data_IF_433285586174
#
_entry.id   IF_433285586174
#
_cell.length_a   1.000
_cell.length_b   1.000
_cell.length_c   1.000
_cell.angle_alpha   90.00
_cell.angle_beta   90.00
_cell.angle_gamma   90.00
#
_symmetry.space_group_name_H-M   'P 1'
#
loop_
_entity.id
_entity.type
_entity.pdbx_description
1 polymer ?
#
# COMPACT_ATOMS: atom_id res chain seq x y z
N UNK A 1 -1.74 -7.36 30.24
CA UNK A 1 -0.47 -7.10 29.49
C UNK A 1 -0.38 -7.86 28.23
N UNK A 2 -0.86 -9.23 27.49
CA UNK A 2 -0.61 -10.20 26.74
C UNK A 2 -2.20 -10.09 25.80
N UNK A 3 -3.31 -9.64 26.65
CA UNK A 3 -4.60 -9.59 25.77
C UNK A 3 -4.20 -8.31 24.95
N UNK A 4 -3.89 -7.07 25.53
CA UNK A 4 -3.63 -5.59 24.71
C UNK A 4 -2.70 -6.18 23.51
N UNK A 5 -1.81 -6.80 23.84
CA UNK A 5 -0.79 -8.10 22.21
C UNK A 5 -1.40 -8.30 21.12
N UNK A 6 -2.47 -9.35 21.74
CA UNK A 6 -3.38 -10.09 20.74
C UNK A 6 -4.14 -8.95 19.69
N UNK A 7 -4.88 -8.07 21.15
CA UNK A 7 -5.77 -7.34 20.20
C UNK A 7 -4.77 -6.48 19.12
N UNK A 8 -4.10 -5.89 19.40
CA UNK A 8 -2.79 -5.18 18.57
C UNK A 8 -2.48 -5.73 17.30
N UNK A 9 -2.47 -7.39 17.61
CA UNK A 9 -2.00 -8.09 16.14
C UNK A 9 -3.04 -8.42 15.25
N UNK A 10 -4.09 -8.60 15.92
CA UNK A 10 -5.33 -8.59 15.01
C UNK A 10 -6.22 -7.83 14.51
N UNK A 11 -5.90 -6.55 15.05
CA UNK A 11 -6.04 -5.50 14.44
C UNK A 11 -5.20 -4.84 13.53
N UNK A 12 -4.14 -5.30 13.22
CA UNK A 12 -3.27 -5.27 12.27
C UNK A 12 -3.09 -6.32 11.54
N UNK A 13 -3.37 -7.60 12.06
CA UNK A 13 -3.23 -8.53 10.71
C UNK A 13 -4.56 -8.30 10.11
N UNK A 14 -5.59 -7.91 10.39
CA UNK A 14 -7.30 -7.26 9.51
C UNK A 14 -6.67 -6.05 8.24
N UNK A 15 -5.91 -5.00 9.36
CA UNK A 15 -5.97 -3.95 8.03
C UNK A 15 -4.73 -3.99 6.80
N UNK A 16 -3.68 -5.36 7.48
CA UNK A 16 -2.58 -5.65 6.18
C UNK A 16 -3.53 -6.61 5.44
N UNK A 17 -4.50 -7.38 6.04
CA UNK A 17 -5.57 -7.55 4.93
C UNK A 17 -6.22 -6.90 3.82
N UNK A 18 -6.86 -6.16 4.50
CA UNK A 18 -7.61 -5.11 3.79
C UNK A 18 -6.82 -4.37 2.92
N UNK A 19 -5.60 -3.31 3.09
CA UNK A 19 -4.97 -3.09 2.15
C UNK A 19 -4.08 -3.91 1.33
N UNK A 20 -4.09 -5.54 1.45
CA UNK A 20 -3.64 -6.59 0.59
C UNK A 20 -5.02 -6.48 -0.39
N UNK A 21 -6.03 -6.65 -0.10
CA UNK A 21 -7.38 -6.52 -0.71
C UNK A 21 -7.68 -5.81 -1.81
N UNK A 22 -7.31 -4.79 -1.60
CA UNK A 22 -6.78 -3.34 -1.68
C UNK A 22 -6.28 -3.09 -3.23
N UNK A 23 -4.70 -3.41 -2.89
CA UNK A 23 -3.50 -3.80 -3.76
C UNK A 23 -3.98 -4.43 -4.93
N UNK A 24 -4.63 -5.86 -4.87
CA UNK A 24 -5.11 -6.92 -5.41
C UNK A 24 -6.57 -5.97 -6.21
N UNK A 25 -7.38 -5.44 -5.80
CA UNK A 25 -8.57 -4.98 -6.80
C UNK A 25 -7.97 -3.73 -7.72
N UNK A 26 -6.46 -3.00 -6.58
CA UNK A 26 -6.33 -1.97 -7.57
C UNK A 26 -5.29 -2.87 -9.06
N UNK A 27 -5.04 -3.83 -9.30
CA UNK A 27 -5.11 -4.36 -10.33
C UNK A 27 -5.58 -5.31 -11.29
N UNK A 28 -6.79 -5.20 -10.80
CA UNK A 28 -8.01 -5.32 -11.62
C UNK A 28 -9.26 -4.51 -11.82
N UNK A 29 -8.60 -3.24 -11.57
CA UNK A 29 -9.63 -2.12 -11.73
C UNK A 29 -10.37 -1.92 -10.90
N UNK A 30 -10.94 -2.49 -10.48
CA UNK A 30 -11.31 -2.71 -9.06
C UNK A 30 -11.33 -1.70 -7.92
N UNK A 31 -10.42 -1.06 -7.60
CA UNK A 31 -9.96 -0.57 -6.03
C UNK A 31 -8.82 0.65 -6.74
N UNK A 32 -8.93 1.81 -5.43
CA UNK A 32 -7.79 2.50 -6.06
C UNK A 32 -7.04 2.57 -4.54
N UNK A 33 -5.67 3.11 -4.68
CA UNK A 33 -4.39 3.06 -3.18
C UNK A 33 -4.30 4.83 -3.27
N UNK A 34 -4.55 5.51 -2.60
CA UNK A 34 -4.24 7.06 -2.27
C UNK A 34 -3.26 6.71 -1.20
N UNK A 35 -2.50 8.12 -1.38
CA UNK A 35 -1.31 8.08 -0.69
C UNK A 35 -1.63 8.31 0.91
N UNK A 36 -2.82 8.62 1.40
CA UNK A 36 -3.46 8.39 2.80
C UNK A 36 -3.26 6.86 3.04
N UNK A 37 -3.73 5.88 2.16
CA UNK A 37 -3.55 4.57 2.31
C UNK A 37 -1.86 4.02 2.66
N UNK A 38 -0.66 4.57 1.76
CA UNK A 38 0.04 4.32 2.05
C UNK A 38 0.88 5.01 3.06
N UNK A 39 0.63 6.18 3.76
CA UNK A 39 0.78 6.41 5.07
C UNK A 39 0.12 5.93 5.84
N UNK A 40 -1.10 5.71 6.28
CA UNK A 40 -1.73 4.76 7.19
C UNK A 40 -0.90 3.68 7.38
N UNK A 41 -0.78 2.85 6.41
CA UNK A 41 0.67 1.59 6.22
C UNK A 41 1.62 1.82 6.89
N UNK A 42 2.50 2.71 6.58
CA UNK A 42 3.26 3.03 6.93
C UNK A 42 3.94 2.94 8.30
N UNK A 43 2.63 3.98 8.96
CA UNK A 43 2.61 4.62 10.31
C UNK A 43 2.69 3.44 11.21
N UNK A 44 1.77 2.15 10.57
CA UNK A 44 1.32 0.83 11.53
C UNK A 44 2.36 0.19 11.65
N UNK A 45 3.20 -0.35 10.33
CA UNK A 45 4.40 -0.63 9.96
C UNK A 45 4.95 -0.64 11.31
N UNK A 46 5.98 1.31 11.10
CA UNK A 46 6.71 1.50 12.30
C UNK A 46 6.50 0.69 13.86
N UNK A 47 5.03 1.54 14.02
CA UNK A 47 4.48 0.92 15.26
C UNK A 47 5.01 -0.29 16.04
N UNK A 48 4.31 -1.56 15.37
CA UNK A 48 4.51 -2.89 15.34
C UNK A 48 5.97 -3.67 15.12
N UNK A 49 6.93 -3.03 14.39
CA UNK A 49 8.42 -3.50 14.47
C UNK A 49 8.81 -3.67 15.59
N UNK A 50 8.89 -3.12 16.91
CA UNK A 50 9.70 -3.33 18.24
C UNK A 50 8.86 -4.72 18.20
N UNK A 51 7.51 -4.88 18.62
CA UNK A 51 7.28 -5.76 19.25
C UNK A 51 7.14 -7.29 18.54
N UNK A 52 6.97 -7.53 17.33
CA UNK A 52 7.21 -8.46 16.35
C UNK A 52 8.87 -9.11 16.60
N UNK A 53 9.59 -7.97 17.13
CA UNK A 53 10.98 -8.08 17.55
C UNK A 53 11.26 -8.79 18.68
N UNK A 54 10.46 -8.32 20.11
CA UNK A 54 10.46 -8.65 21.48
C UNK A 54 9.70 -10.05 21.11
N UNK A 55 8.66 -10.42 20.40
CA UNK A 55 7.65 -11.50 20.15
C UNK A 55 8.68 -12.51 19.78
N UNK A 56 9.28 -12.35 19.04
CA UNK A 56 10.55 -13.62 18.41
C UNK A 56 11.21 -13.91 19.45
N UNK A 57 11.66 -12.93 20.37
CA UNK A 57 13.12 -13.61 20.92
C UNK A 57 12.15 -14.02 22.53
N UNK A 58 10.79 -14.08 22.36
CA UNK A 58 10.59 -14.30 24.31
C UNK A 58 10.00 -15.86 23.87
N UNK A 59 10.74 -17.17 24.79
CA UNK A 59 10.34 -18.92 24.57
C UNK A 59 8.69 -18.21 25.04
N UNK A 60 8.20 -17.69 25.88
CA UNK A 60 7.23 -17.83 26.69
C UNK A 60 6.25 -17.16 26.27
N UNK A 61 5.96 -17.11 24.83
CA UNK A 61 4.68 -17.13 23.88
C UNK A 61 3.71 -17.59 24.35
N UNK A 62 2.36 -17.49 24.32
CA UNK A 62 1.06 -18.12 24.27
C UNK A 62 0.73 -18.76 22.62
N UNK A 63 0.83 -19.35 22.44
CA UNK A 63 0.08 -19.83 21.16
C UNK A 63 -1.04 -19.01 20.42
N UNK A 64 -1.40 -18.57 20.59
CA UNK A 64 -2.77 -17.56 20.25
C UNK A 64 -1.50 -16.45 19.84
N UNK A 65 -1.04 -16.14 20.21
CA UNK A 65 -0.08 -15.09 19.95
C UNK A 65 0.75 -15.04 19.07
N UNK A 66 1.24 -16.34 19.01
CA UNK A 66 2.39 -17.38 18.26
C UNK A 66 1.65 -16.92 16.69
N UNK A 67 0.69 -17.54 16.82
CA UNK A 67 0.11 -17.57 15.64
C UNK A 67 -0.33 -16.37 15.28
N UNK A 68 -0.82 -15.37 15.59
CA UNK A 68 -1.10 -14.18 15.08
C UNK A 68 0.38 -13.31 14.25
N UNK A 69 1.22 -13.09 15.21
CA UNK A 69 2.53 -12.70 15.09
C UNK A 69 3.18 -13.69 13.95
N UNK A 70 2.89 -14.79 13.47
CA UNK A 70 3.36 -15.75 12.48
C UNK A 70 2.44 -14.81 11.10
N UNK A 71 1.30 -14.86 11.40
CA UNK A 71 0.21 -14.39 10.31
C UNK A 71 0.45 -12.89 9.99
N UNK A 72 0.75 -11.99 10.91
CA UNK A 72 1.17 -10.79 10.41
C UNK A 72 3.12 -10.85 9.60
N UNK A 73 4.09 -11.75 10.22
CA UNK A 73 4.47 -11.60 9.35
C UNK A 73 4.64 -12.06 7.88
N UNK A 74 3.62 -13.49 7.61
CA UNK A 74 3.21 -13.76 5.68
C UNK A 74 2.77 -12.52 5.54
N UNK A 75 1.30 -11.89 6.54
CA UNK A 75 0.94 -10.29 5.29
C UNK A 75 2.13 -9.56 5.28
N UNK A 76 3.13 -9.40 5.91
CA UNK A 76 4.06 -8.69 5.71
C UNK A 76 4.83 -8.90 4.47
N UNK A 77 5.17 -10.41 4.27
CA UNK A 77 6.01 -10.71 2.88
C UNK A 77 5.13 -10.69 1.85
N UNK A 78 3.73 -10.95 1.76
CA UNK A 78 2.96 -10.70 1.22
C UNK A 78 2.57 -8.98 0.61
N UNK A 79 2.92 -7.98 1.37
CA UNK A 79 2.73 -6.90 1.45
C UNK A 79 3.94 -6.27 0.73
N UNK A 80 5.16 -6.87 0.83
CA UNK A 80 6.59 -6.94 -0.21
C UNK A 80 5.81 -6.86 -1.86
N UNK A 81 5.38 -8.06 -2.06
CA UNK A 81 5.20 -8.20 -3.30
C UNK A 81 3.97 -7.56 -3.97
N UNK A 82 3.25 -7.17 -2.73
CA UNK A 82 2.18 -6.27 -3.20
C UNK A 82 2.50 -4.42 -4.01
N UNK A 83 3.40 -4.37 -2.85
CA UNK A 83 4.09 -2.95 -2.99
C UNK A 83 4.06 -2.55 -4.14
N UNK A 84 5.30 -3.73 -4.98
CA UNK A 84 6.01 -3.98 -6.09
C UNK A 84 5.16 -3.61 -6.95
N UNK A 85 3.67 -3.81 -7.04
CA UNK A 85 2.64 -4.06 -8.03
C UNK A 85 2.13 -2.94 -8.14
N UNK A 86 1.66 -2.45 -7.35
CA UNK A 86 1.04 -1.20 -6.78
C UNK A 86 2.04 -0.44 -7.29
N UNK A 87 3.29 -0.03 -7.15
CA UNK A 87 4.77 0.82 -7.70
C UNK A 87 4.48 0.22 -9.15
N UNK A 88 4.46 -0.36 -10.18
CA UNK A 88 4.31 -0.86 -11.54
C UNK A 88 2.62 0.17 -12.23
N UNK A 89 1.71 -0.37 -11.26
CA UNK A 89 0.30 0.59 -11.64
C UNK A 89 1.11 1.97 -11.47
N UNK A 90 1.20 2.23 -10.63
CA UNK A 90 1.55 4.05 -10.45
C UNK A 90 2.18 4.52 -11.28
N UNK A 91 3.70 3.77 -11.86
CA UNK A 91 4.41 4.32 -12.88
C UNK A 91 3.74 4.02 -14.35
N UNK A 92 3.07 3.20 -14.32
CA UNK A 92 1.86 3.23 -15.68
C UNK A 92 1.16 4.31 -15.94
N UNK A 93 0.36 4.76 -15.12
CA UNK A 93 -1.19 5.46 -14.86
C UNK A 93 0.34 6.83 -15.10
N UNK A 94 1.16 7.10 -14.12
CA UNK A 94 2.29 8.49 -14.48
C UNK A 94 2.47 8.88 -15.96
N UNK A 95 3.00 7.69 -16.58
CA UNK A 95 3.59 7.97 -17.76
C UNK A 95 2.48 8.01 -18.66
N UNK A 96 0.92 7.34 -18.39
CA UNK A 96 -0.25 7.75 -19.49
C UNK A 96 -0.52 9.64 -19.24
N UNK A 97 -0.37 9.75 -17.81
CA UNK A 97 -1.01 11.68 -17.84
C UNK A 97 -0.04 12.15 -18.10
N UNK A 98 1.50 11.83 -18.43
CA UNK A 98 2.16 12.58 -18.37
C UNK A 98 2.07 12.48 -20.40
N UNK A 99 1.84 11.57 -21.26
CA UNK A 99 1.66 11.51 -22.26
C UNK A 99 0.73 12.47 -23.37
N UNK A 100 -0.82 12.30 -21.85
CA UNK A 100 -2.07 12.91 -22.55
C UNK A 100 -1.64 14.79 -21.97
N UNK A 101 -0.72 15.20 -21.10
CA UNK A 101 -0.45 15.83 -20.84
C UNK A 101 0.13 17.50 -21.99
N UNK A 102 1.72 15.99 -22.84
CA UNK A 102 1.90 16.82 -23.62
C UNK A 102 1.34 16.56 -25.01
N UNK A 103 0.04 15.87 -24.84
CA UNK A 103 -0.90 16.43 -25.99
C UNK A 103 -1.28 17.55 -26.17
N UNK A 104 -2.16 17.74 -24.57
CA UNK A 104 -2.87 18.98 -24.82
C UNK A 104 -1.76 20.20 -25.11
N UNK A 105 -0.78 20.25 -24.26
CA UNK A 105 0.19 21.02 -24.63
C UNK A 105 0.28 21.46 -26.03
N UNK A 106 0.49 20.57 -27.28
CA UNK A 106 0.55 19.95 -28.18
C UNK A 106 -0.80 20.85 -29.28
N UNK A 107 -1.77 20.63 -28.66
CA UNK A 107 -3.20 21.29 -28.96
C UNK A 107 -3.20 23.17 -28.71
N UNK A 108 -2.91 23.26 -27.44
CA UNK A 108 -2.66 24.64 -26.97
C UNK A 108 -2.06 25.40 -27.87
N UNK A 109 -0.89 24.63 -28.96
CA UNK A 109 0.06 25.31 -29.47
C UNK A 109 -0.60 25.57 -30.93
N UNK A 110 -1.54 24.36 -31.16
CA UNK A 110 -2.10 24.32 -32.25
C UNK A 110 -3.04 25.54 -32.49
N UNK A 111 -3.72 25.60 -31.52
CA UNK A 111 -4.89 27.01 -31.03
C UNK A 111 -4.19 28.25 -31.16
N UNK A 112 -2.95 28.34 -30.76
CA UNK A 112 -2.44 29.47 -30.53
C UNK A 112 -2.16 30.32 -31.89
N UNK A 113 -1.40 29.03 -32.92
CA UNK A 113 -0.89 29.34 -33.86
C UNK A 113 -2.16 29.72 -35.00
N UNK A 114 -3.23 29.11 -34.90
CA UNK A 114 -4.80 29.33 -35.66
C UNK A 114 -4.81 30.78 -35.39
N UNK A 115 -5.21 31.22 -34.30
CA UNK A 115 -5.70 32.66 -34.14
C UNK A 115 -4.30 33.95 -34.33
N UNK A 116 -3.29 33.25 -34.63
CA UNK A 116 -2.44 34.14 -34.94
C UNK A 116 -2.14 34.35 -36.42
N UNK A 117 -2.73 33.42 -37.26
CA UNK A 117 -3.44 33.45 -38.69
C UNK A 117 -4.75 33.48 -39.02
N UNK A 118 -4.89 33.84 -38.61
CA UNK A 118 -6.43 34.66 -38.58
C UNK A 118 -6.82 35.84 -38.27
#
# INVERSE_FOLDING_TARGET
>A
MERNKHERFLAANQELRDFLRRAEGLMTGTSTISEGDLQSLSRHLSTLAPEVGDASRSETLDAGLRNEVAEYVNNLRALQTALEKVRCVMLARKMQLETERRHLNGLQGWVNAYHQTT
#
